data_IF_379206729092
#
_entry.id   IF_379206729092
#
_cell.length_a   1.000
_cell.length_b   1.000
_cell.length_c   1.000
_cell.angle_alpha   90.00
_cell.angle_beta   90.00
_cell.angle_gamma   90.00
#
_symmetry.space_group_name_H-M   'P 1'
#
loop_
_entity.id
_entity.type
_entity.pdbx_description
1 polymer ?
#
# COMPACT_ATOMS: atom_id res chain seq x y z
N UNK A 1 10.58 -11.45 22.30
CA UNK A 1 9.72 -10.51 21.49
C UNK A 1 9.56 -11.55 20.25
N UNK A 2 8.34 -12.31 20.36
CA UNK A 2 8.10 -13.08 19.50
C UNK A 2 8.66 -12.90 17.66
N UNK A 3 9.41 -13.22 17.01
CA UNK A 3 9.54 -13.08 15.46
C UNK A 3 8.03 -13.75 15.10
N UNK A 4 7.50 -12.76 14.74
CA UNK A 4 5.88 -12.72 13.91
C UNK A 4 6.68 -13.01 12.56
N UNK A 5 6.89 -13.94 12.08
CA UNK A 5 6.82 -14.55 10.70
C UNK A 5 5.75 -14.32 9.59
N UNK A 6 5.76 -12.79 8.64
CA UNK A 6 4.13 -12.72 8.11
C UNK A 6 4.26 -13.92 7.20
N UNK A 7 3.16 -14.80 7.50
CA UNK A 7 2.59 -15.92 7.13
C UNK A 7 1.72 -15.38 5.63
N UNK A 8 2.24 -17.09 4.72
CA UNK A 8 1.84 -17.08 3.15
C UNK A 8 0.71 -16.10 3.50
N UNK A 9 -0.78 -16.50 4.31
CA UNK A 9 -1.88 -15.68 4.05
C UNK A 9 -2.37 -14.28 4.23
N UNK A 10 -0.83 -13.85 4.99
CA UNK A 10 -0.79 -12.32 5.77
C UNK A 10 -0.15 -12.08 4.31
N UNK A 11 0.46 -11.99 3.87
CA UNK A 11 1.09 -11.71 2.28
C UNK A 11 0.00 -11.63 1.53
N UNK A 12 -0.76 -12.48 1.44
CA UNK A 12 -1.81 -12.47 0.68
C UNK A 12 -2.38 -11.45 0.68
N UNK A 13 -2.95 -11.12 1.82
CA UNK A 13 -3.27 -9.71 2.27
C UNK A 13 -3.24 -8.53 2.08
N UNK A 14 -1.68 -8.64 2.21
CA UNK A 14 -1.13 -7.54 2.24
C UNK A 14 -1.26 -6.96 0.57
N UNK A 15 -0.95 -7.93 -0.36
CA UNK A 15 -1.67 -7.67 -1.70
C UNK A 15 -2.95 -7.19 -2.43
N UNK A 16 -3.75 -7.61 -1.20
CA UNK A 16 -5.02 -7.07 -1.69
C UNK A 16 -5.16 -6.17 -1.24
N UNK A 17 -4.83 -5.64 -0.18
CA UNK A 17 -4.56 -4.24 0.54
C UNK A 17 -3.83 -2.77 -0.52
N UNK A 18 -2.61 -3.44 -0.87
CA UNK A 18 -1.88 -2.85 -2.10
C UNK A 18 -2.49 -2.57 -3.27
N UNK A 19 -3.29 -3.47 -3.51
CA UNK A 19 -4.21 -3.72 -4.94
C UNK A 19 -5.43 -2.52 -4.85
N UNK A 20 -5.99 -2.42 -3.60
CA UNK A 20 -7.18 -1.65 -2.69
C UNK A 20 -6.47 0.00 -2.92
N UNK A 21 -5.44 0.19 -2.42
CA UNK A 21 -4.71 1.47 -2.42
C UNK A 21 -4.37 1.67 -4.16
N UNK A 22 -3.69 0.94 -4.45
CA UNK A 22 -3.50 1.66 -5.89
C UNK A 22 -4.50 1.88 -7.00
N UNK A 23 -5.90 1.70 -6.58
CA UNK A 23 -7.46 1.73 -6.85
C UNK A 23 -7.99 3.12 -6.61
N UNK A 24 -7.34 3.20 -5.08
CA UNK A 24 -7.81 4.61 -4.64
C UNK A 24 -6.85 5.49 -5.32
N UNK A 25 -5.59 5.71 -5.16
CA UNK A 25 -4.65 6.38 -5.57
C UNK A 25 -5.19 7.20 -7.34
N UNK A 26 -5.58 5.97 -8.00
CA UNK A 26 -5.76 6.19 -9.48
C UNK A 26 -7.36 7.21 -9.30
N UNK A 27 -7.91 6.78 -8.59
CA UNK A 27 -8.95 7.60 -8.54
C UNK A 27 -9.06 8.67 -8.19
N UNK A 28 -8.28 9.32 -6.83
CA UNK A 28 -7.95 10.25 -6.69
C UNK A 28 -7.03 10.95 -7.30
N UNK A 29 -5.56 11.17 -7.92
CA UNK A 29 -4.87 11.31 -9.22
C UNK A 29 -6.46 11.60 -10.10
N UNK A 30 -6.99 10.84 -10.61
CA UNK A 30 -7.89 11.32 -12.01
C UNK A 30 -8.93 12.10 -11.75
N UNK A 31 -9.26 12.38 -10.26
CA UNK A 31 -10.59 13.32 -10.08
C UNK A 31 -9.69 14.66 -9.76
N UNK A 32 -8.82 14.66 -9.07
CA UNK A 32 -8.00 16.13 -8.33
C UNK A 32 -8.14 17.18 -9.29
N UNK A 33 -8.09 16.87 -10.81
CA UNK A 33 -7.93 18.15 -11.35
C UNK A 33 -9.14 18.49 -12.50
N UNK A 34 -10.36 17.61 -12.40
CA UNK A 34 -11.63 17.98 -12.55
C UNK A 34 -12.68 18.47 -11.66
N UNK A 35 -12.18 18.31 -10.03
CA UNK A 35 -12.55 19.21 -9.26
C UNK A 35 -12.43 20.95 -9.19
N UNK A 36 -13.50 21.48 -8.74
CA UNK A 36 -13.80 22.71 -9.05
C UNK A 36 -13.69 23.46 -7.48
N UNK A 37 -14.47 22.55 -6.65
CA UNK A 37 -14.04 23.21 -5.15
C UNK A 37 -12.30 22.86 -5.29
N UNK A 38 -12.21 24.41 -3.97
CA UNK A 38 -10.53 24.32 -3.74
C UNK A 38 -10.53 23.26 -2.85
N UNK A 39 -11.39 23.10 -1.78
CA UNK A 39 -11.19 22.67 -0.23
C UNK A 39 -11.13 21.14 -0.56
N UNK A 40 -12.07 20.50 -1.34
CA UNK A 40 -11.85 19.37 -2.08
C UNK A 40 -11.01 18.37 -2.45
N UNK A 41 -10.85 19.60 -3.37
CA UNK A 41 -9.39 19.07 -4.67
C UNK A 41 -8.13 19.48 -3.67
N UNK A 42 -7.76 20.43 -2.33
CA UNK A 42 -6.61 20.09 -1.61
C UNK A 42 -7.73 18.70 -0.66
N UNK A 43 -8.03 18.21 -0.36
CA UNK A 43 -8.53 16.57 0.27
C UNK A 43 -7.63 16.06 -0.80
N UNK A 44 -8.15 16.05 -1.91
CA UNK A 44 -7.88 14.90 -2.96
C UNK A 44 -6.57 14.61 -2.83
N UNK A 45 -5.27 16.36 -3.41
CA UNK A 45 -4.05 16.12 -3.13
C UNK A 45 -3.67 15.66 -1.83
N UNK A 46 -3.79 16.02 -0.69
CA UNK A 46 -3.53 15.57 0.48
C UNK A 46 -3.78 13.50 0.45
N UNK A 47 -4.89 13.11 -0.02
CA UNK A 47 -5.40 11.99 -0.02
C UNK A 47 -4.16 11.00 -1.30
N UNK A 48 -3.76 11.76 -2.56
CA UNK A 48 -2.75 11.58 -3.17
C UNK A 48 -1.52 11.01 -2.36
N UNK A 49 -0.66 11.93 -1.79
CA UNK A 49 0.62 12.07 -0.81
C UNK A 49 0.24 11.38 0.48
N UNK A 50 -0.88 10.75 1.12
CA UNK A 50 -0.94 9.44 1.70
C UNK A 50 -0.66 8.46 0.74
N UNK A 51 -1.44 8.63 0.47
CA UNK A 51 -1.23 6.85 -0.44
C UNK A 51 -0.54 6.72 -0.90
N UNK A 52 0.71 7.05 -1.92
CA UNK A 52 1.63 7.19 -2.25
C UNK A 52 2.86 6.81 -1.42
N UNK A 53 2.69 7.28 0.24
CA UNK A 53 3.51 6.83 1.36
C UNK A 53 3.04 5.25 1.49
N UNK A 54 1.57 5.27 1.89
CA UNK A 54 0.82 3.58 2.51
C UNK A 54 1.57 2.66 1.54
N UNK A 55 1.55 2.93 0.00
CA UNK A 55 2.08 2.05 -1.15
C UNK A 55 3.53 1.52 -1.26
N UNK A 56 4.29 2.30 -0.78
CA UNK A 56 5.68 2.15 -0.04
C UNK A 56 5.90 1.62 0.69
N UNK A 57 5.26 1.77 1.90
CA UNK A 57 4.75 1.21 3.46
C UNK A 57 4.94 -0.53 2.89
N UNK A 58 3.36 -0.44 2.06
CA UNK A 58 3.27 -1.71 2.00
C UNK A 58 3.81 -2.92 0.60
N UNK A 59 4.66 -1.88 -0.14
CA UNK A 59 5.92 -2.60 -0.41
C UNK A 59 6.85 -3.12 -0.24
N UNK A 60 7.37 -2.48 0.67
CA UNK A 60 8.29 -2.98 2.10
C UNK A 60 8.03 -4.03 2.87
N UNK A 61 6.48 -4.21 3.46
CA UNK A 61 6.09 -4.79 4.44
C UNK A 61 6.08 -6.43 3.10
N UNK A 62 6.07 -6.39 2.34
CA UNK A 62 5.90 -7.22 0.76
C UNK A 62 6.88 -7.95 0.90
N UNK A 63 8.02 -7.18 0.81
CA UNK A 63 9.27 -7.03 0.69
C UNK A 63 10.37 -8.15 1.52
N UNK A 64 9.83 -7.57 2.78
CA UNK A 64 10.29 -8.33 4.17
C UNK A 64 9.75 -9.76 4.44
N UNK A 65 8.40 -9.78 3.93
CA UNK A 65 7.97 -11.50 4.29
C UNK A 65 8.39 -12.07 3.06
N UNK A 66 8.68 -11.93 2.06
CA UNK A 66 9.33 -12.48 0.74
C UNK A 66 10.67 -13.44 1.00
N UNK A 67 11.53 -11.99 1.82
CA UNK A 67 12.75 -12.15 2.45
C UNK A 67 12.95 -13.56 3.18
N UNK A 68 11.86 -13.31 4.33
CA UNK A 68 11.81 -14.26 5.37
C UNK A 68 11.26 -15.94 4.85
N UNK A 69 10.42 -15.53 4.06
CA UNK A 69 9.75 -17.02 3.44
C UNK A 69 11.01 -17.92 2.63
N UNK A 70 12.37 -17.33 1.68
CA UNK A 70 13.10 -17.42 1.31
C UNK A 70 14.13 -18.14 2.35
N UNK A 71 14.54 -17.35 3.77
CA UNK A 71 15.54 -17.86 4.39
C UNK A 71 15.13 -19.40 5.01
N UNK A 72 13.75 -19.24 5.33
CA UNK A 72 13.25 -20.67 5.51
C UNK A 72 13.62 -21.99 4.88
N UNK A 73 13.33 -21.89 3.58
CA UNK A 73 13.49 -22.76 2.26
C UNK A 73 15.00 -23.25 2.52
N UNK A 74 15.98 -22.26 3.11
CA UNK A 74 17.66 -22.83 2.86
C UNK A 74 17.81 -23.78 3.86
N UNK A 75 17.32 -23.97 4.74
CA UNK A 75 17.15 -24.67 6.33
C UNK A 75 16.54 -25.99 6.16
#
# INVERSE_FOLDING_TARGET
MNEQDITPNEVMQLHEILTFKNTCLTKSVTMSPLVSDDELKSILQKDVTQSQNDIEELRNLIEKSNIAVSQNIKS
#
